data_IF_774044805435
#
_entry.id   IF_774044805435
#
_cell.length_a   1.000
_cell.length_b   1.000
_cell.length_c   1.000
_cell.angle_alpha   90.00
_cell.angle_beta   90.00
_cell.angle_gamma   90.00
#
_symmetry.space_group_name_H-M   'P 1'
#
loop_
_entity.id
_entity.type
_entity.pdbx_description
1 polymer ?
#
# COMPACT_ATOMS: atom_id res chain seq x y z
N UNK A 1 3.32 25.73 -10.79
CA UNK A 1 3.23 25.19 -9.99
C UNK A 1 2.48 25.07 -9.56
N UNK A 2 1.30 23.86 -9.95
CA UNK A 2 -0.12 24.21 -9.61
C UNK A 2 -0.11 23.51 -8.36
N UNK A 3 -0.54 24.22 -7.05
CA UNK A 3 -0.69 23.59 -5.71
C UNK A 3 -1.77 22.43 -5.57
N UNK A 4 -1.47 21.38 -4.91
CA UNK A 4 -2.23 20.11 -5.30
C UNK A 4 -4.25 20.67 -4.42
N UNK A 5 -4.16 21.91 -3.84
CA UNK A 5 -5.46 22.58 -3.37
C UNK A 5 -6.10 23.17 -4.84
N UNK A 6 -5.56 23.12 -5.68
CA UNK A 6 -6.51 23.82 -7.05
C UNK A 6 -6.60 22.61 -8.01
N UNK A 7 -5.67 21.37 -7.69
CA UNK A 7 -6.49 20.22 -8.50
C UNK A 7 -7.68 19.37 -7.77
N UNK A 8 -7.51 19.64 -6.93
CA UNK A 8 -9.02 19.16 -5.82
C UNK A 8 -10.28 20.37 -6.14
N UNK A 9 -10.64 21.27 -6.15
CA UNK A 9 -11.61 22.37 -6.62
C UNK A 9 -11.73 21.84 -7.92
N UNK A 10 -10.80 21.64 -9.12
CA UNK A 10 -11.63 21.25 -10.46
C UNK A 10 -11.84 20.13 -10.63
N UNK A 11 -11.19 18.75 -9.82
CA UNK A 11 -11.98 17.32 -10.25
C UNK A 11 -13.05 17.61 -9.50
N UNK A 12 -13.24 17.95 -7.69
CA UNK A 12 -14.76 17.94 -7.85
C UNK A 12 -15.59 18.71 -8.33
N UNK A 13 -15.42 19.60 -9.14
CA UNK A 13 -16.33 20.18 -9.82
C UNK A 13 -16.79 19.64 -11.08
N UNK A 14 -15.88 18.80 -11.78
CA UNK A 14 -16.31 17.80 -13.02
C UNK A 14 -17.18 16.92 -12.52
N UNK A 15 -16.62 16.34 -11.15
CA UNK A 15 -17.72 15.02 -10.77
C UNK A 15 -19.24 15.64 -10.32
N UNK A 16 -19.15 16.75 -10.18
CA UNK A 16 -20.17 17.47 -9.83
C UNK A 16 -21.15 17.68 -10.82
N UNK A 17 -20.55 18.39 -11.54
CA UNK A 17 -21.53 18.47 -13.09
C UNK A 17 -22.00 17.41 -13.98
N UNK A 18 -21.32 16.37 -13.85
CA UNK A 18 -21.53 14.51 -14.18
C UNK A 18 -23.43 13.94 -13.80
N UNK A 19 -23.68 14.52 -12.24
CA UNK A 19 -24.43 13.74 -11.50
C UNK A 19 -25.24 14.80 -11.44
N UNK A 20 -25.56 16.14 -11.77
CA UNK A 20 -26.85 16.80 -11.95
C UNK A 20 -28.29 16.68 -12.35
N UNK A 21 -28.26 15.39 -13.30
CA UNK A 21 -29.25 14.92 -13.71
C UNK A 21 -30.45 13.75 -13.24
N UNK A 22 -29.46 13.35 -12.11
CA UNK A 22 -30.18 12.54 -10.86
C UNK A 22 -30.23 13.31 -9.60
N UNK A 23 -31.96 13.01 -9.46
CA UNK A 23 -32.52 13.57 -8.16
C UNK A 23 -31.85 13.97 -7.23
N UNK A 24 -31.50 15.12 -6.53
CA UNK A 24 -31.31 16.21 -5.60
C UNK A 24 -31.18 15.42 -3.86
N UNK A 25 -29.98 14.42 -4.06
CA UNK A 25 -30.12 13.92 -2.37
C UNK A 25 -29.76 15.02 -1.50
N UNK A 26 -30.07 14.61 -0.25
CA UNK A 26 -30.65 15.07 0.80
C UNK A 26 -29.02 15.78 1.15
N UNK A 27 -28.11 17.16 1.06
CA UNK A 27 -27.11 17.48 0.93
C UNK A 27 -26.17 17.03 1.50
N UNK A 28 -26.74 17.06 3.20
CA UNK A 28 -25.96 15.96 4.07
C UNK A 28 -25.13 15.35 3.75
N UNK A 29 -25.88 14.24 3.60
CA UNK A 29 -25.49 12.84 2.93
C UNK A 29 -24.17 13.09 1.91
N UNK A 30 -25.12 13.48 1.18
CA UNK A 30 -23.97 13.89 -0.39
C UNK A 30 -22.24 13.97 0.08
N UNK A 31 -22.31 15.20 1.12
CA UNK A 31 -21.18 15.77 1.55
C UNK A 31 -20.56 14.91 2.37
N UNK A 32 -20.99 13.71 3.15
CA UNK A 32 -20.44 12.97 4.03
C UNK A 32 -19.80 12.01 3.26
N UNK A 33 -20.45 11.66 2.46
CA UNK A 33 -20.30 10.24 1.25
C UNK A 33 -19.19 11.06 0.68
N UNK A 34 -18.52 12.17 0.13
CA UNK A 34 -18.02 12.35 -0.63
C UNK A 34 -16.58 12.60 0.18
N UNK A 35 -16.67 13.02 1.62
CA UNK A 35 -15.68 13.03 2.42
C UNK A 35 -15.03 11.79 2.55
N UNK A 36 -15.69 10.39 2.91
CA UNK A 36 -15.77 9.25 2.78
C UNK A 36 -15.08 8.72 1.47
N UNK A 37 -15.33 9.00 0.66
CA UNK A 37 -15.06 8.17 -0.88
C UNK A 37 -13.34 9.32 -1.08
N UNK A 38 -13.38 10.53 -0.43
CA UNK A 38 -11.58 10.98 -0.73
C UNK A 38 -10.83 10.14 0.49
N UNK A 39 -11.21 9.57 1.31
CA UNK A 39 -10.31 9.12 2.91
C UNK A 39 -10.26 7.93 1.77
N UNK A 40 -10.72 7.31 1.30
CA UNK A 40 -10.60 5.95 0.87
C UNK A 40 -9.50 6.23 -0.53
N UNK A 41 -9.66 7.09 -0.87
CA UNK A 41 -8.55 7.56 -2.26
C UNK A 41 -7.17 7.92 -1.38
N UNK A 42 -7.32 8.72 -0.77
CA UNK A 42 -6.04 9.35 -0.21
C UNK A 42 -5.16 7.75 0.43
N UNK A 43 -6.09 6.83 1.43
CA UNK A 43 -5.60 5.69 2.11
C UNK A 43 -4.48 4.82 0.79
N UNK A 44 -5.23 5.06 -0.20
CA UNK A 44 -4.79 4.25 -1.35
C UNK A 44 -3.46 4.64 -2.32
N UNK A 45 -3.42 6.22 -2.17
CA UNK A 45 -2.10 7.11 -2.86
C UNK A 45 -1.22 6.87 -1.67
N UNK A 46 -1.59 6.97 -0.08
CA UNK A 46 -0.17 6.47 0.88
C UNK A 46 0.24 5.05 0.55
N UNK A 47 -1.40 4.16 0.42
CA UNK A 47 0.12 2.65 0.10
C UNK A 47 0.62 2.71 -1.04
N UNK A 48 0.20 3.02 -2.28
CA UNK A 48 1.32 3.28 -3.38
C UNK A 48 2.13 3.91 -3.14
N UNK A 49 2.50 5.01 -2.10
CA UNK A 49 4.34 5.70 -2.09
C UNK A 49 4.60 4.76 -1.10
N UNK A 50 3.87 3.78 -0.71
CA UNK A 50 4.77 3.39 0.63
C UNK A 50 5.16 1.54 -0.38
N UNK A 51 4.72 1.42 -1.00
CA UNK A 51 4.55 -0.07 -1.67
C UNK A 51 5.99 0.27 -2.70
N UNK A 52 5.47 1.44 -3.16
CA UNK A 52 6.75 1.41 -4.61
C UNK A 52 7.85 2.36 -4.04
N UNK A 53 8.17 2.25 -3.01
CA UNK A 53 9.60 2.28 -2.21
C UNK A 53 10.06 1.15 -1.37
N UNK A 54 9.17 0.15 -1.46
CA UNK A 54 9.87 -1.60 -0.71
C UNK A 54 10.40 -2.06 -2.05
N UNK A 55 9.12 -1.70 -3.71
CA UNK A 55 9.86 -2.49 -4.55
C UNK A 55 10.89 -1.68 -5.42
N UNK A 56 11.10 -0.22 -5.36
CA UNK A 56 12.32 0.32 -5.64
C UNK A 56 13.67 -0.19 -4.48
N UNK A 57 13.44 -0.14 -3.40
CA UNK A 57 14.65 -1.10 -2.73
C UNK A 57 15.18 -2.37 -2.89
N UNK A 58 13.89 -3.27 -3.27
CA UNK A 58 14.30 -4.38 -3.71
C UNK A 58 14.65 -4.47 -4.90
N UNK A 59 14.51 -3.68 -5.86
CA UNK A 59 15.08 -3.77 -7.14
C UNK A 59 16.85 -3.11 -7.02
N UNK A 60 16.94 -2.45 -6.10
CA UNK A 60 17.90 -1.82 -5.93
C UNK A 60 18.87 -3.29 -5.04
N UNK A 61 18.81 -3.64 -4.21
CA UNK A 61 19.27 -5.43 -3.80
C UNK A 61 18.95 -6.47 -4.97
N UNK A 62 18.67 -6.37 -5.34
CA UNK A 62 18.64 -7.82 -6.31
C UNK A 62 19.34 -7.29 -7.44
N UNK A 63 19.75 -6.15 -8.23
CA UNK A 63 20.70 -5.31 -9.24
C UNK A 63 22.29 -5.78 -8.30
N UNK A 64 22.17 -5.21 -7.36
CA UNK A 64 23.61 -4.71 -6.69
C UNK A 64 24.29 -6.33 -6.60
N UNK A 65 23.09 -7.40 -5.82
CA UNK A 65 23.12 -8.50 -5.42
C UNK A 65 23.87 -9.21 -7.20
N UNK A 66 22.68 -9.22 -7.58
CA UNK A 66 23.65 -9.85 -9.47
C UNK A 66 24.67 -9.47 -9.56
N UNK A 67 25.05 -7.88 -9.54
CA UNK A 67 26.40 -6.89 -10.05
C UNK A 67 27.92 -7.69 -9.30
N UNK A 68 27.21 -7.84 -8.39
CA UNK A 68 28.26 -8.38 -6.96
C UNK A 68 28.99 -9.76 -7.67
N UNK A 69 27.75 -10.53 -7.93
CA UNK A 69 28.17 -12.39 -8.12
C UNK A 69 28.76 -12.19 -9.86
N UNK A 70 28.72 -11.29 -10.15
CA UNK A 70 29.18 -11.26 -11.74
C UNK A 70 30.77 -10.70 -11.34
N UNK A 71 31.13 -9.71 -10.40
CA UNK A 71 32.26 -9.15 -10.63
C UNK A 71 33.83 -9.66 -9.63
N UNK A 72 33.68 -10.55 -8.41
CA UNK A 72 34.42 -10.75 -7.99
C UNK A 72 34.12 -11.78 -6.72
N UNK A 73 35.66 -12.62 -7.35
CA UNK A 73 35.91 -13.81 -5.96
C UNK A 73 35.86 -13.28 -4.71
N UNK A 74 35.46 -11.66 -4.09
CA UNK A 74 35.96 -11.10 -3.09
C UNK A 74 34.38 -11.37 -2.48
N UNK A 75 33.64 -12.11 -2.47
CA UNK A 75 32.24 -12.11 -2.00
C UNK A 75 32.14 -13.34 -0.49
N UNK A 76 33.17 -13.90 -0.48
CA UNK A 76 33.50 -15.17 0.65
C UNK A 76 33.18 -14.32 2.69
N UNK A 77 32.90 -12.73 2.32
CA UNK A 77 32.63 -11.61 3.80
C UNK A 77 31.23 -12.22 4.37
N UNK A 78 30.37 -11.99 3.26
CA UNK A 78 28.92 -11.54 3.67
C UNK A 78 28.44 -13.72 4.04
N UNK A 79 28.75 -14.14 4.98
CA UNK A 79 28.45 -15.27 5.13
C UNK A 79 26.66 -15.79 4.82
N UNK A 80 25.96 -15.02 5.14
CA UNK A 80 24.55 -14.84 4.93
C UNK A 80 23.82 -14.21 3.60
N UNK A 81 24.65 -14.16 2.45
CA UNK A 81 24.33 -13.24 1.30
C UNK A 81 23.03 -13.61 0.90
N UNK A 82 23.47 -15.11 0.47
CA UNK A 82 21.86 -15.91 -0.14
C UNK A 82 21.01 -15.20 0.55
N UNK A 83 20.86 -15.70 2.20
CA UNK A 83 19.64 -15.17 2.76
C UNK A 83 18.85 -14.08 2.81
N UNK A 84 20.08 -12.56 2.61
CA UNK A 84 20.01 -11.29 2.59
C UNK A 84 18.73 -11.22 1.28
N UNK A 85 19.38 -11.97 0.31
CA UNK A 85 18.95 -11.79 -1.14
C UNK A 85 17.79 -12.21 -1.02
N UNK A 86 17.60 -13.55 -0.63
CA UNK A 86 16.08 -14.57 -0.94
C UNK A 86 14.72 -13.76 0.25
N UNK A 87 15.61 -12.72 1.49
CA UNK A 87 14.64 -11.84 2.60
C UNK A 87 14.28 -10.63 1.32
N UNK A 88 14.90 -10.38 0.96
CA UNK A 88 14.39 -8.99 -0.07
C UNK A 88 13.67 -9.33 -1.02
N UNK A 89 13.68 -10.56 -1.87
CA UNK A 89 12.92 -11.44 -2.86
C UNK A 89 11.65 -11.18 -2.43
N UNK A 90 11.55 -11.70 -1.19
CA UNK A 90 10.47 -12.31 -0.41
C UNK A 90 9.52 -11.16 -0.30
N UNK A 91 10.37 -9.95 0.54
CA UNK A 91 9.42 -8.58 0.63
C UNK A 91 8.70 -8.02 -0.70
N UNK A 92 9.89 -7.95 -1.68
CA UNK A 92 9.38 -7.63 -2.78
C UNK A 92 8.16 -8.05 -3.82
N UNK A 93 8.31 -9.66 -3.85
CA UNK A 93 7.09 -10.21 -3.85
C UNK A 93 5.83 -10.07 -3.41
N UNK A 94 5.95 -9.95 -2.03
CA UNK A 94 5.01 -9.82 -1.12
C UNK A 94 4.56 -8.48 -0.86
N UNK A 95 5.64 -7.40 -1.24
CA UNK A 95 5.07 -5.97 -1.55
C UNK A 95 4.20 -5.37 -2.50
N UNK A 96 4.40 -6.72 -3.85
CA UNK A 96 3.36 -6.59 -5.57
C UNK A 96 1.82 -7.16 -4.88
N UNK A 97 1.88 -8.07 -4.30
CA UNK A 97 1.21 -8.98 -3.80
C UNK A 97 -0.17 -7.80 -3.19
N UNK A 98 0.85 -6.87 -1.86
CA UNK A 98 -0.27 -6.30 -1.21
C UNK A 98 -0.82 -5.12 -2.10
N UNK A 99 0.37 -4.67 -3.01
CA UNK A 99 -0.78 -3.40 -3.99
C UNK A 99 -1.51 -3.93 -4.66
N UNK A 100 -1.40 -5.39 -5.51
CA UNK A 100 -2.74 -5.67 -6.07
C UNK A 100 -3.90 -5.85 -5.37
N UNK A 101 -3.55 -6.76 -4.12
CA UNK A 101 -4.59 -6.53 -3.20
C UNK A 101 -5.60 -5.40 -2.66
N UNK A 102 -4.71 -4.45 -1.90
CA UNK A 102 -4.55 -2.94 -1.71
C UNK A 102 -5.87 -2.29 -2.91
N UNK A 103 -5.39 -2.53 -3.87
CA UNK A 103 -5.93 -1.85 -5.19
C UNK A 103 -7.97 -2.96 -5.33
N UNK A 104 -8.01 -4.24 -5.10
CA UNK A 104 -8.95 -4.54 -4.70
C UNK A 104 -10.17 -4.15 -3.57
N UNK A 105 -9.22 -4.22 -2.63
CA UNK A 105 -9.63 -3.81 -1.50
C UNK A 105 -10.42 -2.19 -1.18
N UNK A 106 -9.35 -1.28 -2.57
CA UNK A 106 -10.37 0.04 -2.68
C UNK A 106 -11.50 0.11 -3.01
N UNK A 107 -11.63 -0.92 -4.65
CA UNK A 107 -12.72 -1.19 -5.43
C UNK A 107 -13.34 -1.46 -4.32
N UNK A 108 -13.88 -2.70 -3.46
CA UNK A 108 -14.25 -2.48 -3.13
C UNK A 108 -15.14 -2.12 -1.79
N UNK A 109 -14.25 -1.42 -1.22
CA UNK A 109 -14.76 -0.35 -0.21
C UNK A 109 -15.39 1.03 -0.82
N UNK A 110 -14.97 1.51 -2.18
CA UNK A 110 -15.87 1.93 -2.80
C UNK A 110 -17.30 1.65 -3.04
N UNK A 111 -17.48 0.15 -3.57
CA UNK A 111 -19.01 -0.29 -3.93
C UNK A 111 -19.82 -0.09 -2.49
N UNK A 112 -19.07 -0.50 -1.16
CA UNK A 112 -20.00 -0.08 0.05
C UNK A 112 -20.14 1.06 0.72
N UNK A 113 -19.20 2.27 0.35
CA UNK A 113 -19.95 3.23 0.22
C UNK A 113 -21.05 4.03 -0.80
N UNK A 114 -20.58 3.48 -1.65
CA UNK A 114 -22.06 3.98 -2.80
C UNK A 114 -23.15 2.92 -2.28
N UNK A 115 -23.14 2.23 -1.91
CA UNK A 115 -24.49 1.11 -1.28
C UNK A 115 -24.85 1.78 -0.16
N UNK A 116 -24.15 1.94 1.30
CA UNK A 116 -24.41 2.88 2.17
C UNK A 116 -25.59 4.11 1.62
N UNK A 117 -24.47 4.46 0.55
CA UNK A 117 -25.19 6.30 0.36
C UNK A 117 -26.67 5.83 -0.49
N UNK A 118 -26.69 5.11 -1.64
CA UNK A 118 -27.61 4.85 -2.12
C UNK A 118 -28.98 4.02 -1.36
N UNK A 119 -28.58 3.52 -0.29
CA UNK A 119 -29.53 3.13 0.44
C UNK A 119 -30.11 3.67 1.42
N UNK A 120 -29.60 4.83 2.07
CA UNK A 120 -29.29 5.35 3.37
C UNK A 120 -29.27 4.58 4.76
N UNK A 121 -28.57 3.59 4.52
CA UNK A 121 -28.07 2.89 5.87
C UNK A 121 -27.62 2.99 6.82
N UNK A 122 -28.55 2.38 7.94
CA UNK A 122 -28.05 2.91 9.46
C UNK A 122 -26.65 2.71 9.57
N UNK A 123 -25.92 2.73 10.73
CA UNK A 123 -25.21 3.27 10.93
C UNK A 123 -24.32 1.78 11.40
N UNK A 124 -24.94 1.23 12.08
CA UNK A 124 -24.68 -0.41 12.35
C UNK A 124 -24.56 -1.33 10.98
N UNK A 125 -25.56 -1.55 10.31
CA UNK A 125 -25.18 -1.54 9.55
C UNK A 125 -24.13 -1.30 8.01
N UNK A 126 -23.91 -0.40 8.27
CA UNK A 126 -22.68 0.40 7.31
C UNK A 126 -21.54 -0.12 7.85
N UNK A 127 -21.12 0.03 8.83
CA UNK A 127 -20.28 -0.58 9.88
C UNK A 127 -19.72 -1.92 9.36
N UNK A 128 -20.95 -2.57 9.71
CA UNK A 128 -20.55 -3.93 9.60
C UNK A 128 -20.39 -4.65 8.26
N UNK A 129 -20.81 -3.62 7.24
CA UNK A 129 -20.52 -3.63 5.84
C UNK A 129 -18.84 -3.52 5.45
N UNK A 130 -18.49 -2.53 6.29
CA UNK A 130 -17.22 -2.16 5.92
C UNK A 130 -16.69 -2.89 6.87
N UNK A 131 -16.69 -3.42 7.74
CA UNK A 131 -15.59 -4.56 8.67
C UNK A 131 -15.41 -6.04 8.12
N UNK A 132 -16.15 -6.12 7.07
CA UNK A 132 -16.83 -7.52 6.59
C UNK A 132 -15.88 -7.68 5.16
N UNK A 133 -15.34 -5.85 4.82
CA UNK A 133 -14.23 -6.11 3.47
C UNK A 133 -13.10 -7.05 3.81
N UNK A 134 -13.60 -8.34 2.60
CA UNK A 134 -12.30 -9.59 3.01
C UNK A 134 -11.05 -9.44 2.89
N UNK A 135 -11.06 -8.22 2.26
CA UNK A 135 -8.83 -7.89 1.73
C UNK A 135 -8.59 -7.34 2.84
N UNK A 136 -9.37 -6.44 3.78
CA UNK A 136 -8.35 -5.62 4.49
C UNK A 136 -7.61 -6.85 5.56
N UNK A 137 -8.78 -7.44 5.91
CA UNK A 137 -7.78 -8.38 7.11
C UNK A 137 -6.57 -9.64 6.30
N UNK A 138 -6.27 -10.16 4.59
CA UNK A 138 -6.04 -10.25 4.07
C UNK A 138 -4.29 -9.45 4.08
N UNK A 139 -4.59 -8.06 3.96
CA UNK A 139 -3.66 -6.99 3.57
C UNK A 139 -2.62 -7.05 5.04
N UNK A 140 -3.47 -6.69 5.72
CA UNK A 140 -3.01 -6.44 7.84
C UNK A 140 -2.23 -7.96 7.55
N UNK A 141 -2.71 -9.22 7.58
CA UNK A 141 -1.61 -10.21 7.67
C UNK A 141 -0.38 -10.39 7.35
N UNK A 142 -0.24 -10.03 5.56
CA UNK A 142 0.61 -9.46 5.01
C UNK A 142 1.69 -8.76 5.31
N UNK A 143 1.25 -7.66 5.89
CA UNK A 143 1.83 -6.28 6.60
C UNK A 143 2.93 -6.75 7.73
N UNK A 144 1.83 -7.81 8.45
CA UNK A 144 2.96 -8.39 9.62
C UNK A 144 4.23 -9.05 9.44
N UNK A 145 3.56 -10.00 8.01
CA UNK A 145 4.83 -11.15 7.58
C UNK A 145 5.93 -10.15 7.38
N UNK A 146 5.52 -8.93 6.15
CA UNK A 146 6.37 -8.08 5.80
C UNK A 146 7.30 -7.44 6.59
N UNK A 147 6.90 -7.15 8.01
CA UNK A 147 7.63 -6.62 9.03
C UNK A 147 8.26 -6.90 9.71
N UNK A 148 8.18 -8.83 10.29
CA UNK A 148 8.61 -9.55 10.59
C UNK A 148 10.36 -10.01 9.71
N UNK A 149 9.91 -10.13 8.54
CA UNK A 149 10.88 -9.95 7.07
C UNK A 149 12.08 -9.13 7.21
N UNK A 150 11.74 -7.95 7.45
CA UNK A 150 12.20 -6.57 7.56
C UNK A 150 13.12 -6.18 9.04
N UNK A 151 12.67 -6.95 9.76
CA UNK A 151 13.32 -7.17 11.54
C UNK A 151 14.49 -8.54 10.95
N UNK A 152 14.10 -9.52 10.35
CA UNK A 152 14.89 -10.56 10.07
C UNK A 152 16.26 -9.64 9.39
N UNK A 153 15.84 -9.01 8.57
CA UNK A 153 17.00 -8.66 7.27
C UNK A 153 17.23 -7.84 8.40
N UNK A 154 17.13 -6.69 8.98
CA UNK A 154 18.13 -6.04 9.76
C UNK A 154 18.88 -6.40 10.57
N UNK A 155 18.22 -7.79 11.42
CA UNK A 155 19.25 -8.61 12.30
C UNK A 155 21.03 -8.94 11.10
N UNK A 156 20.13 -9.59 10.30
CA UNK A 156 20.97 -10.26 9.56
C UNK A 156 22.40 -9.02 8.56
N UNK A 157 22.04 -8.16 8.57
CA UNK A 157 22.44 -7.08 7.88
C UNK A 157 23.71 -6.35 9.18
N UNK A 158 23.28 -6.49 10.55
CA UNK A 158 23.94 -5.85 11.69
C UNK A 158 25.04 -6.97 11.94
N UNK A 159 24.49 -7.84 12.42
CA UNK A 159 25.65 -9.08 12.02
C UNK A 159 26.99 -9.68 10.91
N UNK A 160 26.49 -9.51 10.15
CA UNK A 160 27.32 -9.43 9.41
C UNK A 160 28.32 -7.90 9.20
N UNK A 161 27.74 -6.79 9.56
CA UNK A 161 28.71 -5.69 9.93
C UNK A 161 29.98 -5.80 11.02
N UNK A 162 29.30 -6.31 11.92
CA UNK A 162 29.62 -6.60 13.58
C UNK A 162 31.36 -7.42 12.94
N UNK A 163 30.44 -8.78 12.07
CA UNK A 163 31.68 -9.95 11.80
C UNK A 163 33.10 -8.77 11.20
N UNK A 164 32.10 -8.36 10.36
CA UNK A 164 33.18 -7.32 9.02
C UNK A 164 34.25 -6.32 10.18
N UNK A 165 33.53 -5.36 10.98
CA UNK A 165 34.40 -4.59 11.76
C UNK A 165 35.51 -5.39 12.98
N UNK A 166 35.17 -6.69 13.42
CA UNK A 166 36.00 -7.24 13.97
C UNK A 166 37.08 -8.29 13.28
N UNK A 167 37.53 -7.94 12.29
CA UNK A 167 39.05 -8.22 11.39
C UNK A 167 39.40 -7.82 11.02
#
# INVERSE_FOLDING_TARGET
MIEKKDIYKYEKKQISDKIIDQEKPNCGNYEDYIDRYYKIYNKMSENEKIRSRYILLISGAIITGVISLIKDDKFKFFIFLDIIFLVAILVGGLSILIFLLATYEYKEALIIEEDIYQKNLSNDIAQKKRENNKFTKKIECLDRIIEILLIILFVLLTISVLMYCKK
#
